data_IF_490364094784
#
_entry.id   IF_490364094784
#
_cell.length_a   1.000
_cell.length_b   1.000
_cell.length_c   1.000
_cell.angle_alpha   90.00
_cell.angle_beta   90.00
_cell.angle_gamma   90.00
#
_symmetry.space_group_name_H-M   'P 1'
#
loop_
_entity.id
_entity.type
_entity.pdbx_description
1 polymer ?
#
# COMPACT_ATOMS: atom_id res chain seq x y z
N UNK A 1 -4.98 6.67 -3.16
CA UNK A 1 -3.50 6.70 -1.72
C UNK A 1 -4.72 7.77 -1.32
N UNK A 2 -4.34 7.70 0.13
CA UNK A 2 -5.24 8.54 1.26
C UNK A 2 -4.25 9.06 2.72
N UNK A 3 -3.99 10.53 2.86
CA UNK A 3 -3.35 11.48 3.34
C UNK A 3 -3.97 12.11 4.63
N UNK A 4 -3.80 11.71 5.93
CA UNK A 4 -4.08 12.81 7.09
C UNK A 4 -3.12 13.44 7.77
N UNK A 5 -2.80 14.07 8.25
CA UNK A 5 -1.39 15.19 8.15
C UNK A 5 -0.53 14.77 7.69
N UNK A 6 0.20 13.45 8.38
CA UNK A 6 1.72 13.67 7.47
C UNK A 6 1.62 11.91 7.90
N UNK A 7 0.51 11.21 7.83
CA UNK A 7 0.34 9.55 7.83
C UNK A 7 -0.19 9.53 6.04
N UNK A 8 0.09 8.23 5.87
CA UNK A 8 0.18 7.85 4.62
C UNK A 8 -0.85 6.39 4.60
N UNK A 9 -2.30 6.19 4.05
CA UNK A 9 -2.77 5.28 3.83
C UNK A 9 -2.86 4.17 2.25
N UNK A 10 -2.28 3.28 1.89
CA UNK A 10 -2.04 2.56 0.91
C UNK A 10 -2.74 1.66 0.31
N UNK A 11 -4.12 1.52 0.32
CA UNK A 11 -4.68 0.59 -0.40
C UNK A 11 -3.96 -0.52 -0.93
N UNK A 12 -3.66 -1.27 -0.56
CA UNK A 12 -3.11 -2.72 -1.74
C UNK A 12 -3.96 -3.91 -2.09
N UNK A 13 -3.61 -4.49 -3.44
CA UNK A 13 -4.22 -5.87 -3.82
C UNK A 13 -2.99 -6.75 -4.16
N UNK A 14 -3.08 -8.13 -3.69
CA UNK A 14 -2.12 -9.08 -4.11
C UNK A 14 -1.02 -8.66 -3.36
N UNK A 15 -0.84 -8.23 -2.31
CA UNK A 15 0.36 -8.23 -1.28
C UNK A 15 1.31 -9.54 -1.25
N UNK A 16 2.34 -9.84 -1.79
CA UNK A 16 3.32 -10.96 -1.56
C UNK A 16 4.16 -10.92 -0.57
N UNK A 17 4.25 -11.26 0.23
CA UNK A 17 5.39 -10.61 1.55
C UNK A 17 6.82 -12.14 0.33
N UNK A 18 7.77 -11.07 0.79
CA UNK A 18 8.98 -11.57 0.33
C UNK A 18 10.53 -11.89 1.16
N UNK A 19 10.04 -11.20 2.57
CA UNK A 19 10.91 -11.13 3.36
C UNK A 19 10.04 -11.12 4.79
N UNK A 20 10.44 -11.69 5.99
CA UNK A 20 10.04 -11.52 7.53
C UNK A 20 10.66 -11.11 8.30
N UNK A 21 10.46 -10.68 9.26
CA UNK A 21 11.49 -10.50 10.15
C UNK A 21 11.14 -11.51 11.29
N UNK A 22 12.23 -11.98 11.44
CA UNK A 22 12.06 -13.86 12.12
C UNK A 22 11.44 -13.91 13.11
N UNK A 23 10.32 -13.13 13.70
CA UNK A 23 9.80 -13.06 15.12
C UNK A 23 7.96 -13.18 14.82
N UNK A 24 7.48 -13.40 13.98
CA UNK A 24 5.90 -13.05 13.44
C UNK A 24 5.78 -14.38 12.97
N UNK A 25 5.12 -14.95 14.52
CA UNK A 25 4.66 -16.38 13.82
C UNK A 25 3.06 -16.42 13.10
N UNK A 26 2.30 -15.11 12.43
CA UNK A 26 1.28 -15.49 11.67
C UNK A 26 1.59 -15.11 10.54
N UNK A 27 2.51 -14.35 10.44
CA UNK A 27 3.26 -14.35 8.43
C UNK A 27 4.19 -15.40 7.77
N UNK A 28 3.82 -15.45 6.92
CA UNK A 28 5.15 -16.60 6.46
C UNK A 28 5.71 -16.14 4.98
N UNK A 29 7.09 -16.51 4.44
CA UNK A 29 7.34 -15.66 3.39
C UNK A 29 6.21 -16.60 2.35
N UNK A 30 6.66 -15.46 1.35
CA UNK A 30 5.59 -16.06 0.34
C UNK A 30 4.16 -15.83 0.49
N UNK A 31 3.41 -15.83 1.64
CA UNK A 31 2.37 -15.13 2.07
C UNK A 31 1.60 -14.30 1.32
N UNK A 32 0.31 -14.69 0.82
CA UNK A 32 -0.18 -13.89 -0.54
C UNK A 32 -1.26 -12.89 0.20
N UNK A 33 -1.74 -11.65 0.41
CA UNK A 33 -2.39 -11.14 0.75
C UNK A 33 -3.83 -10.42 -0.51
N UNK A 34 -5.32 -10.86 -0.29
CA UNK A 34 -5.83 -10.45 -1.82
C UNK A 34 -6.36 -8.96 -1.46
N UNK A 35 -6.19 -8.50 0.02
CA UNK A 35 -6.48 -7.18 0.34
C UNK A 35 -5.71 -6.84 1.70
N UNK A 36 -5.18 -6.05 1.50
CA UNK A 36 -4.65 -4.99 2.54
C UNK A 36 -4.29 -3.57 2.94
N UNK A 37 -3.84 -3.00 3.93
CA UNK A 37 -3.54 -1.34 4.33
C UNK A 37 -2.54 -1.75 4.68
N UNK A 38 -1.26 -0.75 3.66
CA UNK A 38 0.40 -0.45 4.19
C UNK A 38 -0.13 1.05 4.74
N UNK A 39 0.13 1.34 5.73
CA UNK A 39 -0.04 1.98 6.94
C UNK A 39 1.71 2.80 6.90
N UNK A 40 1.48 4.04 6.59
CA UNK A 40 3.06 5.29 7.15
C UNK A 40 2.51 5.73 7.76
N UNK A 41 3.19 5.91 9.30
CA UNK A 41 2.78 7.27 10.00
C UNK A 41 4.33 7.97 10.19
N UNK A 42 3.54 9.29 10.60
CA UNK A 42 4.97 9.95 10.40
C UNK A 42 5.79 10.59 9.56
N UNK A 43 5.18 10.48 8.47
CA UNK A 43 5.51 10.53 6.98
C UNK A 43 6.17 11.53 6.66
N UNK A 44 7.57 11.90 6.48
CA UNK A 44 8.81 12.57 6.43
C UNK A 44 8.63 13.42 4.55
N UNK A 45 8.70 12.20 3.70
CA UNK A 45 8.58 12.39 2.55
C UNK A 45 8.47 11.53 1.28
N UNK A 46 7.93 11.62 0.36
CA UNK A 46 7.75 11.00 -0.30
C UNK A 46 8.05 11.13 -1.80
N UNK A 47 8.68 10.28 -2.34
CA UNK A 47 9.64 10.19 -3.87
C UNK A 47 8.69 9.28 -4.41
N UNK A 48 8.15 9.68 -5.97
CA UNK A 48 7.59 8.51 -6.62
C UNK A 48 7.87 9.05 -8.19
N UNK A 49 8.18 7.33 -8.92
CA UNK A 49 8.08 7.43 -10.24
C UNK A 49 7.01 6.50 -10.78
N UNK A 50 6.51 7.26 -11.91
CA UNK A 50 5.39 6.68 -12.91
C UNK A 50 6.06 7.45 -14.49
N UNK A 51 5.12 6.75 -15.20
CA UNK A 51 5.53 5.91 -16.50
C UNK A 51 3.92 6.08 -17.31
N UNK A 52 3.95 7.55 -18.04
CA UNK A 52 3.08 7.79 -18.73
C UNK A 52 2.86 8.14 -20.53
N UNK A 53 2.79 7.68 -21.30
CA UNK A 53 3.41 7.86 -22.61
C UNK A 53 4.44 7.77 -23.17
N UNK A 54 5.16 6.63 -22.25
CA UNK A 54 6.60 7.10 -22.28
C UNK A 54 7.44 7.38 -21.46
N UNK A 55 7.05 8.16 -21.35
CA UNK A 55 7.61 9.55 -20.44
C UNK A 55 7.77 8.73 -18.88
N UNK A 56 9.02 8.86 -18.27
CA UNK A 56 9.14 8.74 -16.66
C UNK A 56 9.28 10.02 -16.16
N UNK A 57 7.89 10.12 -15.12
CA UNK A 57 7.38 11.50 -14.30
C UNK A 57 8.41 10.99 -13.00
N UNK A 58 8.60 12.06 -12.04
CA UNK A 58 9.16 12.40 -10.80
C UNK A 58 8.72 13.25 -10.17
N UNK A 59 8.21 12.58 -8.59
CA UNK A 59 7.15 13.68 -7.89
C UNK A 59 8.09 13.96 -6.48
N UNK A 60 7.81 14.47 -5.87
CA UNK A 60 8.47 14.60 -3.99
C UNK A 60 7.55 15.50 -3.96
N UNK A 61 7.19 14.65 -2.58
CA UNK A 61 6.56 15.37 -1.55
C UNK A 61 7.06 15.46 -0.10
N UNK A 62 7.34 16.63 0.51
CA UNK A 62 7.68 16.87 1.98
C UNK A 62 6.58 17.54 2.55
N UNK A 63 6.77 16.85 4.01
CA UNK A 63 5.93 16.90 4.89
C UNK A 63 6.07 17.94 5.64
N UNK A 64 7.58 17.80 6.25
CA UNK A 64 8.54 18.48 7.13
C UNK A 64 10.07 18.56 7.24
N UNK A 65 10.55 19.82 7.11
CA UNK A 65 11.76 20.04 6.64
C UNK A 65 12.85 20.36 7.66
N UNK A 66 12.07 20.26 9.23
CA UNK A 66 13.22 20.69 10.47
C UNK A 66 13.14 19.28 11.31
N UNK A 67 13.88 18.09 11.11
CA UNK A 67 14.31 17.17 12.19
C UNK A 67 15.77 16.47 12.22
N UNK A 68 15.73 15.77 13.54
CA UNK A 68 16.75 15.03 12.82
C UNK A 68 16.76 13.49 12.25
N UNK A 69 17.27 12.99 11.64
CA UNK A 69 17.32 11.65 10.45
C UNK A 69 17.02 11.00 10.80
N UNK A 70 17.99 10.47 11.94
CA UNK A 70 18.43 9.26 13.15
C UNK A 70 16.88 8.41 13.48
N UNK A 71 15.91 9.20 13.24
CA UNK A 71 14.70 8.36 13.75
C UNK A 71 13.95 7.72 12.87
N UNK A 72 14.23 8.33 11.36
CA UNK A 72 13.14 7.99 10.06
C UNK A 72 13.89 6.42 9.66
N UNK A 73 12.86 5.58 8.71
CA UNK A 73 12.98 4.47 8.46
C UNK A 73 12.84 4.73 7.26
N UNK A 74 13.58 4.30 6.01
CA UNK A 74 13.32 4.64 4.97
C UNK A 74 12.93 2.63 4.06
N UNK A 75 11.71 3.04 3.41
CA UNK A 75 10.90 1.58 2.86
C UNK A 75 10.62 1.84 1.33
N UNK A 76 10.89 1.17 0.26
CA UNK A 76 10.33 1.07 -1.08
C UNK A 76 9.69 0.11 -1.80
N UNK A 77 8.36 0.78 -2.07
CA UNK A 77 7.47 -0.25 -2.72
C UNK A 77 7.17 0.12 -3.92
N UNK A 78 6.88 -0.95 -4.91
CA UNK A 78 6.86 -1.08 -5.97
C UNK A 78 5.22 -1.25 -6.03
N UNK A 79 4.34 -0.72 -6.86
CA UNK A 79 2.91 -0.64 -6.70
C UNK A 79 2.56 -0.97 -8.65
N UNK A 80 1.50 -0.97 -8.75
CA UNK A 80 1.02 -0.91 -10.06
C UNK A 80 0.31 -1.04 -10.20
N UNK A 81 -0.75 0.34 -11.20
CA UNK A 81 -2.27 0.77 -11.28
C UNK A 81 -3.45 -0.44 -12.09
N UNK A 82 -4.19 -0.84 -11.15
CA UNK A 82 -5.04 -2.18 -11.29
C UNK A 82 -6.11 -1.87 -12.65
N UNK A 83 -6.47 -0.53 -12.84
CA UNK A 83 -7.28 -0.04 -13.54
C UNK A 83 -6.80 0.50 -15.05
N UNK A 84 -5.52 0.51 -15.45
CA UNK A 84 -4.81 1.36 -16.19
C UNK A 84 -3.62 0.77 -17.01
N UNK A 85 -3.54 0.16 -17.80
CA UNK A 85 -2.69 -0.24 -18.74
C UNK A 85 -1.12 0.08 -18.68
N UNK A 86 -1.14 1.42 -17.89
CA UNK A 86 0.32 1.74 -17.55
C UNK A 86 0.95 2.20 -16.19
N UNK A 87 1.85 1.53 -16.06
CA UNK A 87 3.47 1.49 -15.69
C UNK A 87 2.87 1.42 -14.03
N UNK A 88 4.49 0.73 -13.57
CA UNK A 88 4.34 0.51 -12.01
C UNK A 88 4.86 2.29 -11.67
N UNK A 89 4.63 2.39 -10.45
CA UNK A 89 4.76 3.23 -9.20
C UNK A 89 5.85 2.32 -8.10
N UNK A 90 6.92 3.39 -8.98
CA UNK A 90 8.19 2.91 -7.33
C UNK A 90 8.24 4.26 -6.76
N UNK A 91 7.61 3.94 -5.39
CA UNK A 91 7.68 4.85 -4.09
C UNK A 91 8.69 4.67 -3.08
N UNK A 92 8.96 5.54 -2.60
CA UNK A 92 10.89 5.62 -1.94
C UNK A 92 9.67 6.53 -0.60
N UNK A 93 9.68 6.35 0.33
CA UNK A 93 8.65 6.43 1.82
C UNK A 93 9.90 6.86 3.22
N UNK A 94 9.75 7.54 3.93
CA UNK A 94 10.41 8.11 4.66
C UNK A 94 9.73 8.22 6.24
N UNK A 95 9.60 7.45 7.23
CA UNK A 95 8.51 7.06 8.04
C UNK A 95 9.13 6.98 9.60
N UNK A 96 8.36 7.19 10.24
CA UNK A 96 8.55 6.68 11.95
C UNK A 96 8.34 5.09 12.05
N UNK A 97 6.83 5.19 11.36
CA UNK A 97 6.12 3.77 12.13
C UNK A 97 5.68 3.27 10.53
N UNK A 98 5.61 1.75 10.35
CA UNK A 98 5.53 0.79 9.54
C UNK A 98 4.18 -0.07 9.87
N UNK A 99 2.95 -0.08 9.14
CA UNK A 99 1.48 -1.45 9.74
C UNK A 99 1.39 -1.68 8.52
N UNK A 100 0.98 -3.28 8.30
CA UNK A 100 0.22 -4.02 7.42
C UNK A 100 -1.16 -4.27 8.26
N UNK A 101 -2.34 -3.48 7.60
CA UNK A 101 -3.56 -3.78 8.12
C UNK A 101 -4.24 -5.18 7.34
N UNK A 102 -4.78 -6.03 7.49
CA UNK A 102 -5.97 -7.27 7.24
C UNK A 102 -6.98 -6.81 6.78
N UNK A 103 -8.10 -6.73 6.03
CA UNK A 103 -9.47 -6.96 5.99
C UNK A 103 -9.38 -8.09 6.79
N UNK A 104 -10.51 -8.13 7.57
CA UNK A 104 -10.99 -9.12 8.04
C UNK A 104 -11.78 -10.24 7.33
N UNK A 105 -12.86 -10.07 6.35
CA UNK A 105 -13.35 -10.48 5.59
C UNK A 105 -11.99 -11.26 4.48
N UNK A 106 -10.71 -11.25 4.49
CA UNK A 106 -10.33 -11.85 3.36
C UNK A 106 -8.65 -12.64 4.15
N UNK A 107 -8.81 -13.64 4.74
CA UNK A 107 -8.07 -14.53 5.04
C UNK A 107 -6.64 -14.94 4.44
N UNK A 108 -5.73 -14.57 5.45
CA UNK A 108 -4.21 -15.31 4.58
C UNK A 108 -4.04 -16.39 3.85
N UNK A 109 -4.44 -16.61 2.79
CA UNK A 109 -3.90 -17.80 1.92
C UNK A 109 -2.32 -18.74 1.94
N UNK A 110 -2.59 -18.96 2.81
CA UNK A 110 -1.01 -20.02 3.10
C UNK A 110 -1.72 -21.02 2.05
N UNK A 111 -0.44 -21.33 1.00
CA UNK A 111 -0.31 -22.57 0.02
C UNK A 111 1.11 -22.54 -0.61
N UNK A 112 1.89 -23.86 -0.70
CA UNK A 112 2.72 -23.77 -2.00
C UNK A 112 2.69 -22.93 -3.55
N UNK A 113 3.66 -22.45 -3.97
CA UNK A 113 3.64 -21.52 -4.94
C UNK A 113 3.05 -22.28 -6.08
N UNK A 114 2.36 -23.02 -6.15
CA UNK A 114 1.98 -24.50 -7.44
C UNK A 114 0.45 -24.38 -7.65
N UNK A 115 -0.44 -23.42 -6.45
CA UNK A 115 -1.60 -23.04 -6.40
C UNK A 115 -1.79 -21.70 -6.63
N UNK A 116 -1.03 -20.57 -7.21
CA UNK A 116 -0.88 -19.26 -7.50
C UNK A 116 0.42 -19.25 -8.30
N UNK A 117 -0.09 -19.30 -9.35
CA UNK A 117 0.58 -18.96 -10.60
C UNK A 117 0.24 -19.65 -11.91
N UNK A 118 0.08 -19.18 -13.17
CA UNK A 118 0.74 -17.59 -13.75
C UNK A 118 0.63 -16.56 -14.41
N UNK A 119 1.23 -15.30 -14.10
CA UNK A 119 2.01 -14.14 -15.04
C UNK A 119 1.28 -14.49 -16.36
N UNK A 120 0.84 -13.37 -16.63
CA UNK A 120 1.19 -12.26 -18.11
C UNK A 120 0.74 -11.61 -18.04
N UNK A 121 0.31 -10.36 -17.24
CA UNK A 121 0.72 -9.37 -16.99
C UNK A 121 1.11 -8.91 -14.92
N UNK A 122 1.60 -8.31 -14.59
CA UNK A 122 3.11 -8.79 -13.53
C UNK A 122 2.13 -8.98 -12.35
N UNK A 123 1.18 -9.06 -12.16
CA UNK A 123 0.72 -8.13 -11.17
C UNK A 123 -0.87 -8.56 -10.20
N UNK A 124 -1.49 -9.25 -11.53
CA UNK A 124 -3.00 -10.43 -11.09
C UNK A 124 -3.25 -11.39 -11.06
N UNK A 125 -3.89 -11.86 -9.67
CA UNK A 125 -4.81 -12.87 -10.12
C UNK A 125 -5.77 -13.29 -11.38
N UNK A 126 -5.86 -14.16 -11.98
CA UNK A 126 -7.14 -14.31 -12.71
C UNK A 126 -8.65 -14.18 -12.08
N UNK A 127 -9.62 -13.95 -11.85
CA UNK A 127 -11.05 -13.85 -11.31
C UNK A 127 -10.89 -13.13 -9.99
N UNK A 128 -10.36 -12.23 -9.93
CA UNK A 128 -11.06 -11.00 -8.30
C UNK A 128 -12.48 -10.39 -9.17
N UNK A 129 -12.92 -10.45 -7.88
CA UNK A 129 -14.35 -9.79 -8.36
C UNK A 129 -14.46 -8.75 -8.45
N UNK A 130 -14.52 -8.03 -9.92
CA UNK A 130 -14.48 -6.61 -9.93
C UNK A 130 -15.54 -5.64 -9.08
N UNK A 131 -16.47 -5.83 -8.30
CA UNK A 131 -17.03 -5.05 -7.36
C UNK A 131 -16.48 -5.39 -5.90
N UNK A 132 -16.24 -6.23 -5.57
CA UNK A 132 -14.89 -6.11 -4.44
C UNK A 132 -13.64 -5.38 -4.26
N UNK A 133 -13.38 -5.19 -5.96
CA UNK A 133 -12.08 -4.43 -6.47
C UNK A 133 -12.22 -3.16 -6.16
N UNK A 134 -13.39 -2.44 -6.74
CA UNK A 134 -14.37 -1.52 -6.74
C UNK A 134 -14.50 -0.96 -5.23
N UNK A 135 -15.25 -1.59 -4.46
CA UNK A 135 -15.59 -1.43 -3.45
C UNK A 135 -14.34 -1.24 -2.20
N UNK A 136 -13.10 -1.82 -2.66
CA UNK A 136 -12.29 -2.04 -1.42
C UNK A 136 -11.46 -0.74 -1.80
N UNK A 137 -11.41 0.00 -2.88
CA UNK A 137 -10.66 1.27 -3.48
C UNK A 137 -11.72 2.70 -3.29
N UNK A 138 -13.05 2.25 -2.96
CA UNK A 138 -14.06 3.26 -2.65
C UNK A 138 -13.53 4.03 -1.61
N UNK A 139 -13.21 5.41 -1.74
CA UNK A 139 -13.13 6.12 -0.19
C UNK A 139 -13.64 6.70 0.72
N UNK A 140 -14.84 5.84 0.83
CA UNK A 140 -15.82 5.96 2.23
C UNK A 140 -15.78 4.50 2.97
N UNK A 141 -14.19 3.51 2.71
CA UNK A 141 -14.33 2.34 3.15
C UNK A 141 -13.37 1.70 3.99
N UNK A 142 -12.69 3.10 4.43
CA UNK A 142 -11.39 2.97 5.29
C UNK A 142 -11.86 2.08 6.13
N UNK A 143 -11.41 0.97 7.03
CA UNK A 143 -11.69 0.49 8.24
C UNK A 143 -11.47 1.74 9.41
N UNK A 144 -12.40 1.48 10.48
CA UNK A 144 -12.39 2.27 11.38
C UNK A 144 -10.92 2.06 12.23
N UNK A 145 -10.65 0.95 12.13
CA UNK A 145 -9.37 0.51 13.43
C UNK A 145 -7.87 1.78 12.45
N UNK A 146 -7.83 1.67 11.60
CA UNK A 146 -7.17 2.65 10.29
C UNK A 146 -7.30 4.14 11.18
N UNK A 147 -9.03 4.48 10.70
CA UNK A 147 -8.92 5.72 11.28
C UNK A 147 -8.28 6.24 12.33
N UNK A 148 -8.99 5.29 13.51
CA UNK A 148 -8.47 5.37 14.88
C UNK A 148 -7.03 5.53 14.92
N UNK A 149 -6.31 4.42 14.18
CA UNK A 149 -4.54 4.52 14.30
C UNK A 149 -3.93 5.78 13.49
N UNK A 150 -4.62 6.39 12.83
CA UNK A 150 -3.97 8.04 12.42
C UNK A 150 -4.85 9.09 13.26
N UNK A 151 -5.56 8.67 13.69
CA UNK A 151 -6.50 9.88 14.43
C UNK A 151 -7.43 10.57 13.59
N UNK A 152 -7.75 10.39 12.41
CA UNK A 152 -8.93 10.53 11.77
C UNK A 152 -10.48 9.82 12.14
N UNK A 153 -11.31 11.04 12.24
CA UNK A 153 -12.73 10.54 12.96
C UNK A 153 -13.60 9.63 12.10
N UNK A 154 -13.24 10.41 10.84
CA UNK A 154 -14.45 9.47 9.89
C UNK A 154 -13.76 9.92 8.28
N UNK A 155 -14.17 9.09 6.99
CA UNK A 155 -12.92 9.27 6.06
C UNK A 155 -13.02 10.36 5.86
N UNK A 156 -14.19 11.47 5.29
CA UNK A 156 -13.87 12.48 4.48
C UNK A 156 -13.08 13.49 5.10
N UNK A 157 -12.15 13.16 6.25
CA UNK A 157 -11.23 13.96 6.50
C UNK A 157 -9.78 13.46 5.85
N UNK A 158 -9.79 12.31 5.30
CA UNK A 158 -8.70 12.06 4.52
C UNK A 158 -8.46 12.42 3.07
N UNK A 159 -7.54 13.03 2.70
CA UNK A 159 -7.00 13.68 1.30
C UNK A 159 -6.72 12.73 0.83
N UNK A 160 -7.52 12.49 -0.80
CA UNK A 160 -6.58 11.61 -1.75
C UNK A 160 -6.07 12.45 -3.04
N UNK A 161 -4.51 11.58 -3.42
CA UNK A 161 -3.85 11.91 -3.87
C UNK A 161 -4.64 11.23 -5.48
N UNK A 162 -5.15 12.03 -6.44
CA UNK A 162 -5.77 11.53 -7.87
C UNK A 162 -4.00 11.70 -8.86
N UNK A 163 -4.03 10.97 -9.52
CA UNK A 163 -2.86 10.62 -10.58
C UNK A 163 -3.51 10.64 -11.92
#
# INVERSE_FOLDING_TARGET
MYFFGNHLIIPYINLEIFDICSQSTTLKKYDKLDFSYLIFKDVKEIFWKYAVNDKVNHVKLIFDEFYDEAVYSTDHIEATNIFTDHYGFDFEIRFKEQYLYFSEDVGIKNGALNYWTPIELPNFKRDMNEKEVQSFFAKDHVPPDILNLVGARHFSMLKTLDF
#
